data_IF_810463407501
#
_entry.id   IF_810463407501
#
_cell.length_a   1.000
_cell.length_b   1.000
_cell.length_c   1.000
_cell.angle_alpha   90.00
_cell.angle_beta   90.00
_cell.angle_gamma   90.00
#
_symmetry.space_group_name_H-M   'P 1'
#
loop_
_entity.id
_entity.type
_entity.pdbx_description
1 polymer ?
#
# COMPACT_ATOMS: atom_id res chain seq x y z
N UNK A 1 -6.77 -22.88 22.85
CA UNK A 1 -7.81 -23.85 23.23
C UNK A 1 -8.64 -22.90 23.79
N UNK A 2 -8.90 -22.39 25.13
CA UNK A 2 -9.61 -21.61 26.28
C UNK A 2 -10.26 -20.07 25.34
N UNK A 3 -9.45 -19.67 24.29
CA UNK A 3 -10.39 -18.16 23.77
C UNK A 3 -11.13 -18.60 22.80
N UNK A 4 -10.61 -19.68 21.67
CA UNK A 4 -12.00 -20.39 21.12
C UNK A 4 -13.39 -21.18 22.05
N UNK A 5 -12.78 -21.40 23.10
CA UNK A 5 -14.01 -21.46 23.53
C UNK A 5 -15.24 -20.75 23.98
N UNK A 6 -14.31 -19.79 24.43
CA UNK A 6 -14.87 -18.60 25.05
C UNK A 6 -15.97 -17.70 23.65
N UNK A 7 -15.26 -17.72 22.73
CA UNK A 7 -15.44 -16.87 21.53
C UNK A 7 -16.95 -17.96 21.19
N UNK A 8 -17.06 -19.10 21.11
CA UNK A 8 -18.19 -19.98 21.12
C UNK A 8 -18.99 -19.76 22.27
N UNK A 9 -18.84 -19.84 23.43
CA UNK A 9 -19.90 -19.76 24.77
C UNK A 9 -20.63 -18.13 24.69
N UNK A 10 -19.47 -16.90 23.89
CA UNK A 10 -20.53 -16.20 24.08
C UNK A 10 -20.96 -15.42 22.44
N UNK A 11 -21.05 -16.36 21.65
CA UNK A 11 -21.38 -16.43 20.64
C UNK A 11 -20.47 -14.60 19.36
N UNK A 12 -19.69 -15.09 19.71
CA UNK A 12 -18.13 -14.18 18.93
C UNK A 12 -17.80 -14.95 18.16
N UNK A 13 -17.74 -14.16 16.86
CA UNK A 13 -17.40 -15.10 15.69
C UNK A 13 -15.90 -15.12 15.59
N UNK A 14 -15.44 -16.43 14.97
CA UNK A 14 -13.45 -16.42 14.93
C UNK A 14 -13.64 -15.81 13.26
N UNK A 15 -12.29 -15.04 13.13
CA UNK A 15 -11.86 -14.46 11.90
C UNK A 15 -10.38 -14.64 12.20
N UNK A 16 -9.79 -15.51 11.29
CA UNK A 16 -8.19 -15.34 11.19
C UNK A 16 -7.88 -14.74 9.83
N UNK A 17 -6.26 -13.83 10.44
CA UNK A 17 -6.03 -13.27 9.54
C UNK A 17 -4.23 -13.60 9.26
N UNK A 18 -4.06 -13.76 8.18
CA UNK A 18 -2.46 -14.40 7.57
C UNK A 18 -1.78 -13.01 6.56
N UNK A 19 -0.67 -12.67 7.08
CA UNK A 19 0.15 -11.64 6.42
C UNK A 19 1.22 -12.18 5.56
N UNK A 20 1.15 -11.85 4.60
CA UNK A 20 2.70 -11.77 3.40
C UNK A 20 3.75 -10.82 3.74
N UNK A 21 4.40 -10.06 4.80
CA UNK A 21 5.23 -9.24 5.13
C UNK A 21 4.28 -8.29 5.71
N UNK A 22 4.27 -6.98 5.29
CA UNK A 22 3.24 -5.86 5.43
C UNK A 22 1.57 -5.98 5.18
N UNK A 23 1.55 -7.03 4.09
CA UNK A 23 0.09 -6.94 3.56
C UNK A 23 -0.72 -8.50 3.88
N UNK A 24 -2.13 -8.01 4.05
CA UNK A 24 -3.28 -8.99 4.32
C UNK A 24 -3.24 -9.81 3.29
N UNK A 25 -2.69 -10.77 3.51
CA UNK A 25 -2.84 -11.61 1.91
C UNK A 25 -3.99 -12.43 2.44
N UNK A 26 -4.72 -13.09 3.39
CA UNK A 26 -6.24 -14.01 3.32
C UNK A 26 -6.62 -13.22 5.08
N UNK A 27 -8.09 -13.48 4.85
CA UNK A 27 -8.78 -13.49 5.99
C UNK A 27 -9.39 -14.77 5.89
N UNK A 28 -9.72 -15.31 6.95
CA UNK A 28 -10.78 -16.38 7.20
C UNK A 28 -11.79 -16.38 8.54
N UNK A 29 -12.97 -16.18 7.58
CA UNK A 29 -13.85 -16.21 8.92
C UNK A 29 -14.65 -17.54 9.25
N UNK A 30 -14.89 -17.89 10.08
CA UNK A 30 -15.62 -19.09 10.84
C UNK A 30 -17.32 -18.54 10.27
N UNK A 31 -18.05 -19.81 10.09
CA UNK A 31 -19.56 -20.02 10.11
C UNK A 31 -20.60 -19.21 11.17
N UNK A 32 -20.84 -18.06 11.73
CA UNK A 32 -21.73 -17.35 12.66
C UNK A 32 -22.69 -18.44 12.74
N UNK A 33 -23.94 -17.78 14.00
CA UNK A 33 -25.15 -18.12 14.20
C UNK A 33 -26.34 -17.09 13.32
N UNK A 34 -25.69 -16.08 13.25
CA UNK A 34 -26.39 -15.17 12.20
C UNK A 34 -26.57 -15.84 11.20
N UNK A 35 -25.93 -16.61 10.18
CA UNK A 35 -26.18 -17.32 9.21
C UNK A 35 -25.45 -17.08 8.46
N UNK A 36 -24.27 -16.24 8.27
CA UNK A 36 -23.25 -15.90 7.36
C UNK A 36 -22.32 -17.21 7.18
N UNK A 37 -22.21 -18.39 5.99
CA UNK A 37 -21.50 -19.23 5.93
C UNK A 37 -20.26 -18.80 6.46
N UNK A 38 -19.20 -20.17 6.29
CA UNK A 38 -17.81 -19.87 6.44
C UNK A 38 -17.17 -19.11 5.50
N UNK A 39 -15.89 -18.23 5.30
CA UNK A 39 -15.43 -17.57 4.24
C UNK A 39 -14.32 -17.62 4.38
N UNK A 40 -13.40 -17.94 3.24
CA UNK A 40 -11.73 -16.79 3.33
C UNK A 40 -12.05 -16.96 1.96
N UNK A 41 -11.03 -15.51 2.18
CA UNK A 41 -10.81 -14.13 1.18
C UNK A 41 -9.15 -14.39 0.76
N UNK A 42 -8.66 -14.40 -0.26
CA UNK A 42 -7.19 -14.47 -0.34
C UNK A 42 -6.93 -12.87 -1.07
N UNK A 43 -6.19 -11.97 -0.88
CA UNK A 43 -6.09 -10.72 -1.84
C UNK A 43 -4.39 -11.03 -2.82
N UNK A 44 -4.63 -10.13 -3.49
CA UNK A 44 -3.52 -10.06 -4.25
C UNK A 44 -3.19 -8.50 -4.87
N UNK A 45 -2.01 -8.21 -4.40
CA UNK A 45 -1.29 -7.42 -4.41
C UNK A 45 -0.42 -7.08 -5.74
N UNK A 46 -0.50 -5.48 -5.92
CA UNK A 46 1.08 -5.24 -7.35
C UNK A 46 2.41 -5.63 -6.12
N UNK A 47 3.37 -5.83 -6.89
CA UNK A 47 4.35 -6.41 -6.20
C UNK A 47 5.12 -5.38 -5.38
N UNK A 48 5.48 -5.63 -4.62
CA UNK A 48 6.09 -4.63 -3.80
C UNK A 48 5.43 -3.14 -3.05
N UNK A 49 4.12 -3.47 -3.27
CA UNK A 49 2.96 -2.29 -3.19
C UNK A 49 1.66 -3.05 -2.17
N UNK A 50 0.78 -1.96 -1.64
CA UNK A 50 -0.22 -2.20 -1.05
C UNK A 50 -2.01 -2.11 -1.85
N UNK A 51 -1.51 -1.88 -3.10
CA UNK A 51 -2.40 -1.57 -4.51
C UNK A 51 -3.18 -2.80 -4.43
N UNK A 52 -4.03 -3.51 -4.00
CA UNK A 52 -4.43 -4.44 -4.16
C UNK A 52 -5.43 -4.42 -6.42
N UNK A 53 -5.09 -5.63 -6.59
CA UNK A 53 -5.26 -6.21 -7.83
C UNK A 53 -6.77 -6.98 -7.75
N UNK A 54 -6.77 -8.28 -7.11
CA UNK A 54 -7.55 -9.14 -6.91
C UNK A 54 -8.20 -9.68 -5.75
N UNK A 55 -9.34 -10.55 -5.69
CA UNK A 55 -9.72 -11.29 -4.12
C UNK A 55 -10.27 -12.54 -5.02
N UNK A 56 -9.78 -13.92 -4.50
CA UNK A 56 -10.37 -15.08 -4.47
C UNK A 56 -11.14 -15.30 -3.52
N UNK A 57 -12.16 -15.79 -3.37
CA UNK A 57 -12.92 -16.20 -2.38
C UNK A 57 -13.55 -17.29 -2.19
N UNK A 58 -13.46 -17.96 -0.92
CA UNK A 58 -13.88 -19.67 -0.81
C UNK A 58 -14.59 -19.38 0.20
N UNK A 59 -15.94 -20.31 -0.40
CA UNK A 59 -17.07 -20.57 0.93
C UNK A 59 -16.60 -21.72 2.09
N UNK A 60 -15.43 -21.63 2.46
CA UNK A 60 -15.33 -21.81 3.94
C UNK A 60 -13.95 -21.78 4.57
N UNK A 61 -13.87 -22.28 5.73
CA UNK A 61 -12.94 -21.63 6.68
C UNK A 61 -11.36 -22.39 6.03
N UNK A 62 -10.43 -21.66 6.08
CA UNK A 62 -9.02 -22.43 5.74
C UNK A 62 -8.75 -23.71 6.63
N UNK A 63 -8.74 -24.90 6.10
CA UNK A 63 -7.90 -26.01 7.03
C UNK A 63 -6.89 -25.64 7.59
N UNK A 64 -7.17 -25.69 8.69
CA UNK A 64 -6.20 -25.79 9.73
C UNK A 64 -4.92 -27.10 9.72
N UNK A 65 -3.62 -26.75 9.73
CA UNK A 65 -2.66 -28.34 10.25
C UNK A 65 -3.30 -28.54 11.63
N UNK A 66 -3.25 -29.43 12.16
CA UNK A 66 -3.18 -29.75 13.35
C UNK A 66 -1.61 -29.56 13.76
N UNK A 67 -2.05 -28.71 15.61
CA UNK A 67 -0.89 -28.42 16.34
C UNK A 67 -0.06 -29.71 16.51
N UNK A 68 1.38 -29.89 15.83
CA UNK A 68 2.47 -30.70 16.00
C UNK A 68 2.57 -31.37 17.04
N UNK A 69 2.56 -32.47 17.71
CA UNK A 69 3.34 -33.08 19.60
C UNK A 69 4.45 -33.08 19.09
N UNK A 70 4.82 -32.02 19.64
CA UNK A 70 6.90 -32.05 19.85
C UNK A 70 6.99 -32.65 21.42
N UNK A 71 6.76 -33.74 21.43
CA UNK A 71 7.14 -34.93 23.07
C UNK A 71 8.49 -35.55 22.79
N UNK A 72 9.13 -36.58 23.67
CA UNK A 72 10.07 -37.29 23.43
C UNK A 72 9.65 -38.25 22.74
N UNK A 73 8.80 -38.50 21.88
CA UNK A 73 8.93 -39.54 20.62
C UNK A 73 8.50 -38.72 19.39
N UNK A 74 8.72 -37.50 19.32
CA UNK A 74 8.77 -36.78 17.75
C UNK A 74 9.11 -37.34 16.53
N UNK A 75 8.69 -37.57 15.75
CA UNK A 75 9.07 -38.24 14.50
C UNK A 75 8.62 -37.12 13.57
N UNK A 76 9.47 -36.54 12.67
CA UNK A 76 9.33 -35.43 11.68
C UNK A 76 8.60 -36.17 10.74
N UNK A 77 8.45 -37.36 10.45
CA UNK A 77 7.64 -37.97 9.14
C UNK A 77 6.30 -38.28 9.62
N UNK A 78 5.98 -38.23 11.14
CA UNK A 78 4.34 -38.26 11.23
C UNK A 78 3.83 -36.62 11.86
N UNK A 79 4.76 -35.51 11.80
CA UNK A 79 4.36 -34.20 11.72
C UNK A 79 3.68 -33.36 10.78
N UNK A 80 2.61 -33.26 10.95
CA UNK A 80 1.11 -32.97 10.03
C UNK A 80 2.27 -31.82 9.13
N UNK A 81 3.10 -30.53 9.23
CA UNK A 81 3.72 -29.58 8.83
C UNK A 81 4.21 -30.01 7.42
N UNK A 82 4.97 -31.20 7.84
CA UNK A 82 5.94 -31.47 7.00
C UNK A 82 4.82 -32.87 6.02
N UNK A 83 4.33 -33.54 6.53
CA UNK A 83 3.90 -34.73 6.15
C UNK A 83 2.44 -34.28 5.35
N UNK A 84 1.83 -33.36 5.30
CA UNK A 84 0.60 -32.79 4.61
C UNK A 84 1.23 -31.37 3.85
N UNK A 85 1.28 -31.59 2.23
CA UNK A 85 0.85 -30.70 1.51
C UNK A 85 -0.39 -29.64 1.57
N UNK A 86 -0.47 -28.84 1.70
CA UNK A 86 -1.70 -28.00 2.19
C UNK A 86 -2.24 -28.28 0.59
N UNK A 87 -3.74 -28.58 0.59
CA UNK A 87 -4.44 -29.01 -0.46
C UNK A 87 -4.74 -27.95 -1.17
N UNK A 88 -4.92 -27.04 -2.40
CA UNK A 88 -5.36 -26.13 -3.01
C UNK A 88 -7.02 -25.86 -2.60
N UNK A 89 -7.68 -24.97 -2.29
CA UNK A 89 -9.28 -24.38 -1.78
C UNK A 89 -9.57 -24.48 -3.37
N UNK A 90 -10.86 -24.63 -3.69
CA UNK A 90 -11.60 -24.29 -4.84
C UNK A 90 -12.05 -23.11 -4.87
N UNK A 91 -11.74 -22.40 -5.87
CA UNK A 91 -12.29 -20.56 -5.69
C UNK A 91 -13.56 -20.71 -6.23
N UNK A 92 -14.58 -20.29 -5.33
CA UNK A 92 -15.68 -20.27 -5.88
C UNK A 92 -16.28 -18.61 -6.43
N UNK A 93 -15.69 -17.70 -5.86
CA UNK A 93 -15.56 -16.74 -6.80
C UNK A 93 -14.14 -15.62 -6.77
N UNK A 94 -14.06 -14.84 -7.54
CA UNK A 94 -13.04 -13.91 -8.29
C UNK A 94 -13.36 -12.63 -8.53
N UNK A 95 -12.46 -11.24 -8.22
CA UNK A 95 -13.23 -9.80 -8.50
C UNK A 95 -11.88 -9.57 -8.64
N UNK A 96 -11.39 -8.38 -8.95
CA UNK A 96 -10.63 -7.47 -9.59
C UNK A 96 -10.88 -6.26 -9.03
N UNK A 97 -9.72 -5.69 -8.51
CA UNK A 97 -9.85 -3.89 -7.83
C UNK A 97 -9.84 -2.99 -8.94
N UNK A 98 -10.48 -1.97 -9.01
CA UNK A 98 -10.60 -0.75 -9.87
C UNK A 98 -10.22 0.06 -9.01
N UNK A 99 -9.17 0.60 -8.83
CA UNK A 99 -8.39 2.14 -7.73
C UNK A 99 -8.19 3.08 -8.66
N UNK A 100 -8.17 3.83 -7.46
CA UNK A 100 -8.33 5.23 -8.11
C UNK A 100 -6.74 5.64 -8.32
N UNK A 101 -5.57 6.78 -8.18
CA UNK A 101 -4.31 7.19 -8.34
C UNK A 101 -3.81 7.10 -7.39
N UNK A 102 -4.41 6.51 -6.44
CA UNK A 102 -3.25 6.31 -4.74
C UNK A 102 -3.70 4.83 -4.85
N UNK A 103 -4.21 4.02 -5.21
CA UNK A 103 -3.98 2.64 -5.20
C UNK A 103 -5.44 2.30 -4.52
N UNK A 104 -6.78 3.29 -3.85
CA UNK A 104 -7.67 2.93 -3.28
C UNK A 104 -8.90 2.08 -4.20
N UNK A 105 -9.25 1.48 -3.74
CA UNK A 105 -10.06 0.40 -4.12
C UNK A 105 -11.55 1.17 -4.39
N UNK A 106 -11.67 1.48 -5.86
CA UNK A 106 -13.70 1.97 -5.77
C UNK A 106 -14.83 1.17 -6.44
N UNK A 107 -13.94 0.31 -7.14
CA UNK A 107 -15.21 -0.97 -7.39
C UNK A 107 -14.12 -2.31 -7.72
N UNK A 108 -14.81 -3.23 -7.04
CA UNK A 108 -14.90 -4.55 -7.24
C UNK A 108 -15.73 -5.01 -8.54
N UNK A 109 -15.11 -5.57 -10.16
CA UNK A 109 -15.45 -6.37 -10.95
C UNK A 109 -15.28 -7.90 -10.92
N UNK A 110 -16.71 -8.59 -11.24
CA UNK A 110 -16.48 -9.80 -11.61
C UNK A 110 -15.77 -10.25 -12.54
N UNK A 111 -15.98 -11.85 -12.83
CA UNK A 111 -15.60 -12.66 -13.86
C UNK A 111 -16.13 -12.50 -14.99
N UNK A 112 -17.41 -11.53 -15.55
CA UNK A 112 -18.21 -10.91 -16.66
C UNK A 112 -17.87 -8.93 -16.97
N UNK A 113 -17.20 -9.20 -15.87
CA UNK A 113 -16.74 -7.20 -15.39
C UNK A 113 -17.93 -6.56 -15.06
N UNK A 114 -19.18 -6.76 -14.81
CA UNK A 114 -19.65 -6.37 -13.68
C UNK A 114 -19.76 -5.60 -12.18
N UNK A 115 -19.84 -4.91 -12.44
CA UNK A 115 -19.39 -4.00 -10.89
C UNK A 115 -20.20 -4.59 -10.18
N UNK A 116 -19.66 -5.11 -9.18
CA UNK A 116 -20.13 -6.16 -7.94
C UNK A 116 -20.31 -5.19 -6.39
N UNK A 117 -18.96 -4.82 -6.19
CA UNK A 117 -19.25 -4.12 -4.95
C UNK A 117 -18.69 -2.26 -5.56
N UNK A 118 -19.22 -1.38 -4.82
CA UNK A 118 -18.15 0.10 -5.43
C UNK A 118 -19.07 0.80 -3.92
N UNK A 119 -17.87 1.94 -4.01
CA UNK A 119 -17.51 2.91 -2.62
C UNK A 119 -17.41 4.48 -3.33
N UNK A 120 -18.30 5.28 -2.73
CA UNK A 120 -18.30 6.60 -2.62
C UNK A 120 -17.38 7.12 -1.27
N UNK A 121 -15.90 7.50 -1.75
CA UNK A 121 -14.96 7.88 -0.51
C UNK A 121 -15.17 9.51 -0.09
N UNK A 122 -15.13 9.58 1.17
CA UNK A 122 -14.83 11.49 1.49
C UNK A 122 -13.44 11.50 1.84
N UNK A 123 -13.25 12.42 1.96
CA UNK A 123 -11.77 12.86 1.45
C UNK A 123 -11.01 12.41 2.70
N UNK A 124 -11.54 12.02 3.55
CA UNK A 124 -10.90 11.18 5.26
C UNK A 124 -10.66 9.84 5.14
N UNK A 125 -11.53 8.86 3.87
CA UNK A 125 -11.76 7.62 4.33
C UNK A 125 -13.05 7.09 4.42
N UNK A 126 -14.01 7.68 4.84
CA UNK A 126 -15.30 7.42 5.29
C UNK A 126 -16.30 6.69 4.11
N UNK A 127 -16.58 6.03 4.10
CA UNK A 127 -17.56 5.63 2.84
C UNK A 127 -18.98 5.19 2.77
N UNK A 128 -19.78 5.41 1.44
CA UNK A 128 -20.60 4.72 1.59
C UNK A 128 -20.38 3.44 0.56
N UNK A 129 -20.56 2.22 0.70
CA UNK A 129 -20.35 1.47 -0.10
C UNK A 129 -21.64 0.58 -0.67
N UNK A 130 -21.82 0.35 -2.02
CA UNK A 130 -23.04 -0.83 -2.56
C UNK A 130 -22.20 -1.90 -3.02
N UNK A 131 -23.42 -3.05 -2.60
CA UNK A 131 -23.43 -4.48 -3.15
C UNK A 131 -24.41 -4.95 -3.69
N UNK A 132 -23.72 -5.54 -4.87
CA UNK A 132 -24.96 -6.36 -5.80
C UNK A 132 -25.37 -7.72 -5.38
N UNK A 133 -26.55 -7.89 -5.71
CA UNK A 133 -26.76 -9.17 -5.09
C UNK A 133 -25.93 -10.37 -5.10
N UNK A 134 -25.74 -10.32 -6.62
CA UNK A 134 -24.45 -11.64 -6.80
C UNK A 134 -23.41 -11.36 -5.86
N UNK A 135 -22.87 -9.93 -5.94
CA UNK A 135 -21.75 -9.99 -4.51
C UNK A 135 -22.24 -10.61 -3.23
N UNK A 136 -23.56 -10.43 -2.84
CA UNK A 136 -23.65 -11.26 -1.45
C UNK A 136 -24.03 -12.32 -1.75
N UNK A 137 -24.36 -13.07 -2.92
CA UNK A 137 -24.79 -14.45 -3.22
C UNK A 137 -22.90 -15.17 -3.40
N UNK A 138 -22.24 -14.71 -3.77
CA UNK A 138 -20.77 -14.98 -3.61
C UNK A 138 -19.81 -14.69 -2.50
N UNK A 139 -20.34 -13.98 -1.85
CA UNK A 139 -19.55 -13.19 -0.66
C UNK A 139 -18.53 -12.43 -1.14
N UNK A 140 -18.63 -11.89 -2.09
CA UNK A 140 -17.54 -10.57 -2.10
C UNK A 140 -18.15 -9.54 -1.14
N UNK A 141 -16.83 -9.33 -0.47
CA UNK A 141 -16.88 -7.58 0.48
C UNK A 141 -15.50 -7.10 -0.11
N UNK A 142 -15.30 -5.56 0.83
CA UNK A 142 -14.14 -5.63 0.51
C UNK A 142 -14.02 -4.23 1.75
N UNK A 143 -12.85 -5.11 2.67
CA UNK A 143 -12.46 -4.44 3.59
C UNK A 143 -11.01 -3.35 3.31
N UNK A 144 -10.76 -3.84 2.47
CA UNK A 144 -9.35 -2.52 2.15
C UNK A 144 -10.21 -1.02 2.00
N UNK A 145 -9.09 -0.44 2.70
CA UNK A 145 -9.67 1.39 2.17
C UNK A 145 -7.98 1.79 1.61
N UNK A 146 -7.74 2.81 1.98
CA UNK A 146 -6.53 3.30 1.62
C UNK A 146 -5.29 2.84 1.83
N UNK A 147 -4.29 2.49 1.06
CA UNK A 147 -3.00 1.83 1.05
C UNK A 147 -2.83 1.16 2.56
N UNK A 148 -2.63 -0.10 2.65
CA UNK A 148 -2.44 -0.54 3.97
C UNK A 148 -3.10 -0.90 4.83
N UNK A 149 -5.00 0.22 4.99
CA UNK A 149 -5.52 0.03 5.56
C UNK A 149 -7.03 -1.16 5.56
N UNK A 150 -7.24 -1.69 6.67
CA UNK A 150 -8.28 -2.79 6.80
C UNK A 150 -9.25 -2.25 7.17
N UNK A 151 -10.73 -2.35 6.81
CA UNK A 151 -11.58 -1.77 8.17
C UNK A 151 -12.10 -3.01 9.03
N UNK A 152 -12.05 -2.78 10.11
CA UNK A 152 -12.37 -3.56 11.02
C UNK A 152 -13.94 -2.80 11.53
N UNK A 153 -15.17 -4.23 11.15
CA UNK A 153 -16.45 -3.72 11.21
C UNK A 153 -17.30 -3.92 12.68
N UNK A 154 -16.34 -4.17 13.36
CA UNK A 154 -16.39 -4.39 14.92
C UNK A 154 -16.07 -2.58 15.50
N UNK A 155 -15.74 -2.02 15.49
CA UNK A 155 -14.83 -1.08 16.07
C UNK A 155 -15.10 0.12 14.99
N UNK A 156 -15.24 -0.03 13.45
CA UNK A 156 -15.31 1.73 12.46
C UNK A 156 -14.29 2.07 12.35
N UNK A 157 -13.11 1.39 12.73
CA UNK A 157 -11.87 2.00 12.53
C UNK A 157 -11.07 1.38 11.40
N UNK A 158 -9.85 2.14 10.88
CA UNK A 158 -9.14 1.23 10.21
C UNK A 158 -8.12 1.01 10.32
N UNK A 159 -7.36 -0.30 10.76
CA UNK A 159 -6.37 -0.61 10.73
C UNK A 159 -5.04 -0.97 9.69
N UNK A 160 -3.95 0.10 10.27
CA UNK A 160 -2.82 0.09 9.50
C UNK A 160 -1.57 -0.63 10.18
N UNK A 161 -1.29 -1.83 10.44
CA UNK A 161 -0.36 -2.22 10.50
C UNK A 161 -0.01 -2.09 12.13
N UNK A 162 0.56 -0.73 12.69
CA UNK A 162 1.16 -0.06 13.89
C UNK A 162 0.20 0.88 14.34
N UNK A 163 -0.66 1.29 13.82
CA UNK A 163 -2.17 2.27 14.44
C UNK A 163 -3.23 1.93 13.89
N UNK A 164 -4.68 2.55 14.81
CA UNK A 164 -6.03 3.01 14.41
C UNK A 164 -5.87 3.65 13.76
N UNK A 165 -6.60 4.13 12.69
CA UNK A 165 -6.94 5.41 11.65
C UNK A 165 -8.60 5.32 12.28
N UNK A 166 -9.19 6.62 12.30
CA UNK A 166 -10.59 6.90 12.39
C UNK A 166 -11.11 8.22 11.55
N UNK A 167 -11.58 7.16 10.47
CA UNK A 167 -12.03 7.60 9.04
C UNK A 167 -13.00 8.92 9.36
N UNK A 168 -13.45 9.04 10.29
CA UNK A 168 -14.88 10.46 10.80
C UNK A 168 -13.82 11.76 10.95
N UNK A 169 -12.90 11.13 12.25
CA UNK A 169 -12.27 12.41 12.36
C UNK A 169 -10.93 12.74 11.68
N UNK A 170 -10.75 12.36 10.49
CA UNK A 170 -9.54 12.00 9.65
C UNK A 170 -8.16 11.99 10.18
N UNK A 171 -7.50 11.03 11.52
CA UNK A 171 -6.45 11.12 12.17
C UNK A 171 -6.35 9.50 12.65
N UNK A 172 -5.38 9.05 13.30
CA UNK A 172 -4.99 8.41 14.23
C UNK A 172 -5.45 8.20 15.36
N UNK A 173 -5.64 7.53 16.32
CA UNK A 173 -6.20 7.49 17.77
C UNK A 173 -5.32 7.02 18.66
N UNK A 174 -4.24 6.87 18.28
CA UNK A 174 -3.11 6.79 19.02
C UNK A 174 -1.64 7.50 18.63
N UNK A 175 -0.63 8.09 19.29
CA UNK A 175 0.56 8.64 19.25
C UNK A 175 1.42 7.86 18.43
N UNK A 176 2.04 8.25 16.98
CA UNK A 176 2.73 7.82 16.18
C UNK A 176 3.93 7.18 17.72
N UNK A 177 4.16 5.46 16.66
CA UNK A 177 5.65 5.45 17.62
C UNK A 177 6.78 5.67 17.62
N UNK A 178 7.17 5.81 16.42
CA UNK A 178 8.47 6.78 15.69
C UNK A 178 8.49 8.06 16.56
N UNK A 179 7.42 8.51 17.30
CA UNK A 179 7.34 10.05 17.79
C UNK A 179 7.23 11.14 16.50
N UNK A 180 8.22 11.91 16.99
CA UNK A 180 8.20 13.25 16.40
C UNK A 180 9.21 12.86 13.96
N UNK A 181 9.60 11.85 14.74
CA UNK A 181 10.58 10.97 13.30
C UNK A 181 9.30 11.30 12.52
N UNK A 182 8.22 10.72 12.93
CA UNK A 182 6.74 10.66 11.23
C UNK A 182 6.14 12.05 11.48
N UNK A 183 6.57 12.91 12.19
CA UNK A 183 6.25 14.36 11.63
C UNK A 183 6.01 15.49 12.93
N UNK A 184 5.36 16.37 12.89
CA UNK A 184 5.40 17.47 14.22
C UNK A 184 3.98 16.60 15.08
N UNK A 185 2.70 16.31 13.87
CA UNK A 185 1.62 16.28 14.88
C UNK A 185 1.65 14.69 14.87
N UNK A 186 2.24 14.07 16.09
CA UNK A 186 2.18 12.66 15.91
C UNK A 186 0.67 11.52 15.90
N UNK A 187 -0.53 12.55 15.60
CA UNK A 187 -1.64 11.82 15.77
C UNK A 187 -1.76 12.05 13.99
N UNK A 188 -1.34 13.06 13.16
CA UNK A 188 -1.73 12.66 11.86
C UNK A 188 -1.31 11.90 10.35
N UNK A 189 -2.34 11.51 9.95
CA UNK A 189 -2.48 10.16 8.92
C UNK A 189 -1.42 10.53 7.76
N UNK A 190 -1.47 11.94 7.39
CA UNK A 190 -0.99 12.70 5.88
C UNK A 190 -1.78 13.96 5.78
N UNK A 191 -0.44 14.80 5.18
CA UNK A 191 -0.70 16.55 5.37
C UNK A 191 -2.24 16.84 4.28
N UNK A 192 -2.31 16.16 3.17
CA UNK A 192 -3.49 15.62 2.27
C UNK A 192 -3.60 14.25 1.39
N UNK A 193 -4.91 14.14 2.09
CA UNK A 193 -5.15 12.75 2.15
C UNK A 193 -5.46 12.13 0.72
N UNK A 194 -5.56 12.92 -0.63
CA UNK A 194 -5.82 12.95 -2.01
C UNK A 194 -4.37 12.58 -2.60
N UNK A 195 -3.10 12.70 -2.06
CA UNK A 195 -2.16 12.90 -2.62
C UNK A 195 -1.12 11.79 -1.85
N UNK A 196 -1.28 11.70 -0.85
CA UNK A 196 -0.41 10.74 0.52
C UNK A 196 -0.96 9.73 0.84
N UNK A 197 -0.04 8.61 1.01
CA UNK A 197 -0.55 7.79 1.56
C UNK A 197 0.06 7.63 2.94
N UNK A 198 -0.13 6.82 3.80
CA UNK A 198 0.83 6.20 5.07
C UNK A 198 0.28 4.73 5.32
N UNK A 199 0.55 3.58 4.44
CA UNK A 199 0.63 2.09 4.81
C UNK A 199 0.93 1.83 6.27
N UNK A 200 1.25 1.95 6.58
CA UNK A 200 1.86 1.16 7.78
C UNK A 200 1.97 2.09 8.84
N UNK A 201 0.78 3.45 8.77
CA UNK A 201 0.64 3.98 9.56
C UNK A 201 2.00 4.55 10.56
N UNK A 202 3.07 4.84 9.86
CA UNK A 202 4.05 5.10 10.95
C UNK A 202 5.10 6.75 10.10
N UNK A 203 4.91 6.28 8.59
CA UNK A 203 5.42 7.55 7.87
C UNK A 203 5.00 8.04 6.49
N UNK A 204 4.62 9.01 6.43
CA UNK A 204 3.48 9.87 5.22
C UNK A 204 4.53 9.46 4.36
N UNK A 205 3.79 8.81 2.86
CA UNK A 205 4.40 8.55 1.48
C UNK A 205 3.71 9.29 0.70
N UNK A 206 4.48 10.31 -0.57
CA UNK A 206 3.97 10.59 -1.91
C UNK A 206 3.71 9.77 -2.28
N UNK A 207 2.79 9.48 -3.03
CA UNK A 207 2.77 8.21 -3.50
C UNK A 207 3.42 9.04 -4.87
N UNK A 208 4.59 8.00 -5.28
CA UNK A 208 5.47 8.22 -6.77
C UNK A 208 4.40 7.48 -7.64
N UNK A 209 4.20 8.10 -8.93
CA UNK A 209 3.87 7.46 -10.37
C UNK A 209 4.60 6.36 -10.65
N UNK A 210 3.72 5.32 -11.38
CA UNK A 210 4.14 4.07 -11.86
C UNK A 210 5.39 3.96 -12.15
N UNK A 211 5.10 5.29 -13.45
CA UNK A 211 5.95 5.48 -14.78
C UNK A 211 7.29 5.90 -13.81
N UNK A 212 7.47 6.48 -12.93
CA UNK A 212 8.70 7.09 -11.87
C UNK A 212 9.69 5.61 -11.19
N UNK A 213 10.64 6.33 -10.95
CA UNK A 213 11.48 4.98 -10.37
C UNK A 213 11.73 5.67 -8.69
N UNK A 214 10.98 4.99 -7.97
CA UNK A 214 10.89 5.47 -6.64
C UNK A 214 12.15 5.72 -6.09
N UNK A 215 13.20 4.74 -6.32
CA UNK A 215 14.58 4.86 -5.68
C UNK A 215 15.86 5.49 -6.58
N UNK A 216 15.32 5.62 -7.74
CA UNK A 216 16.55 6.61 -8.22
C UNK A 216 15.65 8.09 -8.10
N UNK A 217 14.77 8.27 -7.66
CA UNK A 217 14.00 9.91 -7.36
C UNK A 217 14.74 10.08 -5.92
N UNK A 218 14.15 9.15 -5.18
CA UNK A 218 14.49 9.34 -3.72
C UNK A 218 16.11 9.70 -3.31
N UNK A 219 17.33 9.73 -3.81
CA UNK A 219 18.32 9.76 -4.81
C UNK A 219 18.38 11.29 -4.49
N UNK A 220 17.19 12.12 -4.80
CA UNK A 220 17.52 13.50 -5.29
C UNK A 220 16.27 14.46 -4.66
N UNK A 221 15.66 13.53 -3.09
CA UNK A 221 14.97 14.63 -2.73
C UNK A 221 15.69 14.94 -1.54
N UNK A 222 15.65 16.14 -0.86
CA UNK A 222 16.35 16.86 0.68
C UNK A 222 15.62 15.90 1.66
N UNK A 223 16.48 14.88 2.43
CA UNK A 223 15.98 14.38 3.56
C UNK A 223 15.40 12.93 3.20
N UNK A 224 15.49 12.51 2.01
CA UNK A 224 15.65 11.21 2.00
C UNK A 224 16.94 10.28 2.04
N UNK A 225 16.70 9.14 2.61
CA UNK A 225 17.64 7.68 3.30
C UNK A 225 19.00 8.11 2.15
N UNK A 226 18.32 7.77 0.99
CA UNK A 226 19.12 7.24 -0.18
C UNK A 226 19.70 8.78 -0.65
N UNK A 227 19.48 9.94 -0.61
CA UNK A 227 20.05 11.41 -0.85
C UNK A 227 20.99 11.29 0.34
N UNK A 228 20.64 11.05 1.87
CA UNK A 228 21.90 11.50 2.51
C UNK A 228 22.69 10.33 2.19
N UNK A 229 22.51 9.49 2.21
CA UNK A 229 23.51 8.12 2.04
C UNK A 229 24.93 8.75 0.82
N UNK A 230 24.12 9.10 -0.27
CA UNK A 230 24.55 9.38 -1.40
C UNK A 230 25.82 11.06 -1.23
N UNK A 231 25.27 11.98 -0.28
CA UNK A 231 26.28 13.05 0.37
C UNK A 231 26.84 12.65 1.58
N UNK A 232 26.78 11.52 2.25
CA UNK A 232 27.92 10.72 3.68
C UNK A 232 29.05 10.06 2.50
N UNK A 233 28.71 9.72 1.15
CA UNK A 233 29.73 8.87 -0.07
C UNK A 233 30.49 9.99 -0.21
N UNK A 234 30.45 11.61 -0.34
CA UNK A 234 31.00 12.37 -1.05
C UNK A 234 30.42 12.80 -2.61
N UNK A 235 29.36 12.01 -2.98
CA UNK A 235 28.58 12.16 -4.06
C UNK A 235 28.34 13.62 -4.40
N UNK A 236 28.51 14.41 -5.19
CA UNK A 236 28.01 16.02 -5.43
C UNK A 236 26.27 15.29 -6.41
N UNK A 237 25.21 15.93 -5.59
CA UNK A 237 24.10 15.59 -5.36
C UNK A 237 23.22 16.84 -5.67
N UNK A 238 22.52 16.64 -6.61
CA UNK A 238 21.59 17.97 -7.22
C UNK A 238 20.29 17.57 -6.10
N UNK A 239 19.33 18.14 -5.53
CA UNK A 239 18.17 17.61 -5.18
C UNK A 239 17.00 18.79 -4.99
N UNK A 240 15.66 18.13 -5.46
CA UNK A 240 14.20 18.86 -4.65
C UNK A 240 13.59 19.09 -3.51
N UNK A 241 13.65 20.02 -2.93
CA UNK A 241 12.98 20.79 -1.72
C UNK A 241 12.15 19.17 -1.48
N UNK A 242 11.31 18.68 -1.79
CA UNK A 242 10.67 17.55 -1.40
C UNK A 242 9.96 16.45 -1.92
N UNK A 243 9.30 15.64 -1.71
CA UNK A 243 8.59 15.02 -3.26
C UNK A 243 7.40 15.34 -4.05
N UNK A 244 6.55 16.31 -4.09
CA UNK A 244 5.96 17.05 -4.91
C UNK A 244 6.55 17.70 -5.90
N UNK A 245 7.80 18.28 -5.52
CA UNK A 245 8.74 19.30 -6.48
C UNK A 245 9.16 18.26 -7.31
N UNK A 246 9.93 17.25 -6.53
CA UNK A 246 10.17 16.11 -7.70
C UNK A 246 9.58 14.88 -8.58
N UNK A 247 8.13 14.69 -8.34
CA UNK A 247 7.13 14.69 -8.81
C UNK A 247 7.14 15.46 -10.26
N UNK A 248 6.68 16.36 -9.50
CA UNK A 248 5.57 17.79 -10.44
C UNK A 248 6.78 17.92 -11.64
N UNK A 249 8.17 18.27 -11.17
CA UNK A 249 9.06 18.79 -12.14
C UNK A 249 9.75 17.62 -13.18
N UNK A 250 9.93 16.18 -12.35
CA UNK A 250 10.55 15.37 -13.04
C UNK A 250 9.07 14.98 -14.31
N UNK A 251 8.09 15.03 -14.39
CA UNK A 251 7.61 14.89 -15.04
C UNK A 251 6.83 15.94 -15.89
N UNK A 252 6.51 17.06 -15.78
CA UNK A 252 6.92 17.86 -16.83
C UNK A 252 8.13 18.31 -17.53
N UNK A 253 9.64 18.26 -17.47
CA UNK A 253 10.42 18.22 -17.67
C UNK A 253 10.98 16.72 -18.43
N UNK A 254 9.78 15.29 -18.44
CA UNK A 254 9.98 14.69 -19.65
C UNK A 254 9.06 15.06 -20.37
N UNK A 255 7.70 15.74 -20.18
CA UNK A 255 6.58 15.98 -21.50
C UNK A 255 7.28 17.04 -22.27
N UNK A 256 7.96 18.37 -21.67
CA UNK A 256 8.26 19.39 -22.16
C UNK A 256 9.74 19.33 -22.99
N UNK A 257 9.98 18.64 -22.11
CA UNK A 257 12.00 18.77 -22.35
C UNK A 257 12.54 18.56 -23.42
N UNK A 258 13.71 19.21 -23.95
CA UNK A 258 14.69 18.70 -25.08
C UNK A 258 15.44 17.47 -24.86
N UNK A 259 15.33 16.26 -26.12
CA UNK A 259 16.03 15.52 -25.95
C UNK A 259 17.72 15.92 -25.78
N UNK A 260 18.02 15.15 -25.05
CA UNK A 260 20.19 15.32 -24.91
C UNK A 260 20.94 14.66 -26.19
N UNK A 261 21.14 15.58 -27.30
CA UNK A 261 22.15 15.06 -28.25
C UNK A 261 23.05 13.55 -27.88
N UNK A 262 22.67 12.73 -29.01
CA UNK A 262 22.80 11.20 -28.62
C UNK A 262 22.37 10.62 -27.35
N UNK A 263 21.83 11.15 -26.72
CA UNK A 263 21.07 10.38 -24.95
C UNK A 263 19.25 10.51 -25.61
N UNK A 264 18.75 9.38 -26.57
CA UNK A 264 17.55 9.25 -25.87
C UNK A 264 16.67 9.60 -24.86
N UNK A 265 17.22 8.72 -24.08
CA UNK A 265 16.30 8.40 -22.93
C UNK A 265 16.68 9.60 -22.14
N UNK A 266 16.76 10.68 -22.37
CA UNK A 266 17.77 11.59 -21.42
C UNK A 266 17.45 12.84 -22.30
N UNK A 267 16.10 13.77 -21.20
CA UNK A 267 15.52 15.26 -21.51
C UNK A 267 16.14 16.25 -20.70
N UNK A 268 16.50 17.45 -20.70
CA UNK A 268 16.33 18.52 -20.20
C UNK A 268 15.10 19.85 -20.45
N UNK A 269 14.98 19.97 -19.46
CA UNK A 269 13.55 21.50 -19.41
C UNK A 269 14.28 22.21 -18.17
N UNK A 270 14.32 24.02 -18.62
CA UNK A 270 14.51 24.83 -18.05
C UNK A 270 12.66 25.92 -17.48
N UNK A 271 12.79 25.50 -16.67
CA UNK A 271 11.73 26.54 -16.37
C UNK A 271 11.98 27.82 -15.62
N UNK A 272 13.15 28.40 -16.05
CA UNK A 272 12.94 29.63 -15.18
C UNK A 272 13.06 30.13 -14.30
N UNK A 273 12.66 29.26 -12.96
CA UNK A 273 12.44 29.43 -11.64
C UNK A 273 12.90 28.49 -11.30
N UNK A 274 13.66 28.86 -9.69
CA UNK A 274 14.43 27.93 -8.55
C UNK A 274 13.64 26.91 -8.59
N UNK A 275 14.05 25.25 -9.00
CA UNK A 275 13.26 24.56 -8.92
C UNK A 275 13.69 23.50 -7.69
N UNK A 276 15.29 23.69 -7.15
CA UNK A 276 15.88 22.95 -6.13
C UNK A 276 17.16 23.50 -6.39
N UNK A 277 18.02 22.16 -5.45
CA UNK A 277 19.67 22.71 -4.79
C UNK A 277 20.62 22.22 -5.72
N UNK A 278 21.51 22.18 -5.85
CA UNK A 278 22.75 22.12 -6.73
C UNK A 278 23.59 21.34 -5.38
N UNK A 279 24.89 20.53 -6.11
CA UNK A 279 25.55 20.33 -5.01
C UNK A 279 26.47 21.36 -4.18
N UNK A 280 26.49 22.39 -4.30
CA UNK A 280 27.18 23.45 -3.82
C UNK A 280 26.35 24.42 -2.67
N UNK A 281 24.62 23.76 -3.15
CA UNK A 281 23.90 24.65 -2.14
C UNK A 281 23.18 25.50 -2.52
N UNK A 282 23.55 25.73 -3.80
CA UNK A 282 23.04 27.39 -5.16
C UNK A 282 21.51 26.42 -5.74
N UNK A 283 20.90 27.63 -5.77
CA UNK A 283 19.68 27.23 -6.63
C UNK A 283 19.80 26.99 -7.79
N UNK A 284 18.89 25.87 -8.41
CA UNK A 284 18.76 25.42 -10.20
C UNK A 284 17.83 25.68 -10.49
N UNK A 285 17.40 25.98 -11.97
CA UNK A 285 16.13 26.02 -12.37
C UNK A 285 16.11 24.85 -13.37
N UNK A 286 16.99 24.60 -13.82
CA UNK A 286 16.64 23.24 -15.14
C UNK A 286 16.28 21.90 -14.50
N UNK A 287 15.97 20.82 -14.74
CA UNK A 287 15.86 19.77 -14.54
C UNK A 287 16.39 18.37 -15.71
N UNK A 288 16.90 18.10 -15.29
CA UNK A 288 17.43 16.63 -15.92
C UNK A 288 16.84 15.29 -15.73
N UNK A 289 15.62 15.08 -16.68
CA UNK A 289 15.48 13.37 -16.93
C UNK A 289 16.01 12.30 -16.68
N UNK A 290 15.95 11.14 -17.04
CA UNK A 290 16.55 9.82 -17.22
C UNK A 290 15.42 8.58 -17.27
N UNK A 291 15.51 8.06 -18.51
CA UNK A 291 14.41 6.99 -18.60
C UNK A 291 15.40 5.66 -18.46
N UNK A 292 15.25 4.50 -17.48
CA UNK A 292 15.93 3.57 -17.80
C UNK A 292 15.14 2.24 -18.37
N UNK A 293 15.81 1.10 -18.96
CA UNK A 293 15.61 0.32 -19.76
C UNK A 293 14.02 -0.86 -19.60
N UNK A 294 13.85 -0.05 -17.68
CA UNK A 294 12.41 -0.74 -17.83
C UNK A 294 11.07 0.60 -17.88
N UNK A 295 11.28 1.66 -18.82
CA UNK A 295 10.66 2.56 -19.58
C UNK A 295 10.45 3.53 -17.91
N UNK A 296 10.89 3.64 -17.01
CA UNK A 296 10.20 4.32 -16.16
C UNK A 296 11.62 5.76 -15.76
N UNK A 297 11.14 6.45 -15.42
CA UNK A 297 12.01 7.81 -15.31
C UNK A 297 12.16 7.97 -14.08
N UNK A 298 13.55 8.99 -13.84
CA UNK A 298 13.45 9.86 -12.52
C UNK A 298 14.27 11.19 -13.21
N UNK A 299 13.95 12.10 -12.22
CA UNK A 299 14.82 13.54 -12.48
C UNK A 299 15.71 13.75 -11.42
N UNK A 300 16.92 15.00 -11.94
CA UNK A 300 17.02 15.72 -10.86
C UNK A 300 17.58 17.22 -11.45
N UNK A 301 17.85 18.41 -10.50
CA UNK A 301 18.06 19.42 -10.70
C UNK A 301 19.23 19.51 -11.59
N UNK A 302 19.59 20.79 -11.95
CA UNK A 302 20.83 20.72 -13.27
C UNK A 302 21.04 22.02 -13.49
N UNK A 303 22.01 22.38 -13.46
CA UNK A 303 22.61 23.56 -14.20
C UNK A 303 23.36 24.61 -13.27
N UNK A 304 23.90 25.86 -13.69
CA UNK A 304 24.47 26.63 -13.08
C UNK A 304 23.54 26.98 -11.65
N UNK A 305 24.48 27.02 -10.66
CA UNK A 305 24.11 27.20 -8.77
C UNK A 305 23.76 28.79 -8.99
N UNK A 306 22.79 29.19 -8.76
CA UNK A 306 22.70 30.97 -8.76
C UNK A 306 22.50 31.01 -7.16
N UNK A 307 23.19 32.07 -6.21
CA UNK A 307 23.33 32.34 -4.93
C UNK A 307 22.22 33.43 -4.74
#
# INVERSE_FOLDING_TARGET
MERLKRNRQFDCGVTLYGWDGDTLAWESRAADKAGEGARTTHYLYEPGSFVPVAQAVHKRFIPLIPEPEYGAFYQQENDPLWADAPKPMEIDALAWYQCDHLGTPQELTDQTGEVVWSAQYKAWGGIKEERSSSALQQGITNPLRFQGQYHDPETGLHYNRYRYYDPEVGRFISRDPIGYTGGLNVFQYAPNPVEWIDPLGLQKKHRVPPHMSQQKQAGHVLGEPQYDNRVKQGKATSCFCDWDDAIQYTDEAWDKGVPVPKRPNVRDHDFKTPIGFGPNGGTQTSVRVHQDNAGKIHGHPKGPETK
#
